data_IF_441670214692
#
_entry.id   IF_441670214692
#
_cell.length_a   1.000
_cell.length_b   1.000
_cell.length_c   1.000
_cell.angle_alpha   90.00
_cell.angle_beta   90.00
_cell.angle_gamma   90.00
#
_symmetry.space_group_name_H-M   'P 1'
#
loop_
_entity.id
_entity.type
_entity.pdbx_description
1 polymer ?
#
# COMPACT_ATOMS: atom_id res chain seq x y z
N UNK A 1 -19.70 11.02 2.06
CA UNK A 1 -18.80 10.02 2.86
C UNK A 1 -17.47 10.50 2.51
N UNK A 2 -16.37 10.84 3.55
CA UNK A 2 -15.38 10.89 3.30
C UNK A 2 -14.39 10.05 2.82
N UNK A 3 -13.80 9.84 1.82
CA UNK A 3 -12.49 8.90 1.52
C UNK A 3 -11.38 8.66 1.82
N UNK A 4 -11.59 8.39 3.17
CA UNK A 4 -10.69 7.83 4.44
C UNK A 4 -10.15 6.68 3.51
N UNK A 5 -8.69 7.06 3.45
CA UNK A 5 -7.92 5.86 3.44
C UNK A 5 -7.47 6.00 4.85
N UNK A 6 -7.74 5.18 5.71
CA UNK A 6 -7.47 5.49 7.00
C UNK A 6 -6.41 4.27 7.12
N UNK A 7 -4.93 4.56 7.65
CA UNK A 7 -4.29 3.69 8.01
C UNK A 7 -4.38 3.68 9.24
N UNK A 8 -4.31 2.17 9.74
CA UNK A 8 -4.52 2.21 11.30
C UNK A 8 -3.17 1.88 11.69
N UNK A 9 -2.47 3.18 11.66
CA UNK A 9 -1.17 3.46 12.58
C UNK A 9 -1.52 3.29 13.80
N UNK A 10 -1.75 2.66 14.85
CA UNK A 10 -1.41 2.62 15.92
C UNK A 10 -2.34 3.24 17.19
N UNK A 11 -3.07 4.09 17.07
CA UNK A 11 -4.29 4.80 17.82
C UNK A 11 -5.35 4.09 17.80
N UNK A 12 -6.09 3.54 16.88
CA UNK A 12 -7.66 2.87 17.25
C UNK A 12 -8.00 1.83 17.87
N UNK A 13 -6.96 1.00 17.57
CA UNK A 13 -6.86 -0.67 17.91
C UNK A 13 -5.81 -0.84 19.25
N UNK A 14 -5.30 0.04 19.78
CA UNK A 14 -4.68 -0.19 20.64
C UNK A 14 -4.98 0.79 22.18
N UNK A 15 -4.87 0.36 23.39
CA UNK A 15 -5.76 1.11 24.73
C UNK A 15 -4.18 0.26 26.02
N UNK A 16 -4.41 1.69 26.44
CA UNK A 16 -3.01 1.20 27.54
C UNK A 16 -3.66 0.64 28.92
N UNK A 17 -2.75 -0.09 29.40
CA UNK A 17 -3.10 -0.74 30.64
C UNK A 17 -3.39 -0.01 32.17
N UNK A 18 -3.71 -0.63 33.20
CA UNK A 18 -3.43 0.11 34.56
C UNK A 18 -1.99 0.66 34.44
N UNK A 19 -0.87 -0.30 34.02
CA UNK A 19 0.30 -0.49 34.20
C UNK A 19 1.24 0.51 33.23
N UNK A 20 0.42 1.49 32.16
CA UNK A 20 1.28 2.22 30.60
C UNK A 20 1.10 0.87 29.51
N UNK A 21 1.39 -0.24 29.60
CA UNK A 21 1.61 -0.88 29.38
C UNK A 21 0.60 -1.00 27.25
N UNK A 22 1.11 -1.01 26.61
CA UNK A 22 0.36 -0.76 25.11
C UNK A 22 -0.78 -2.56 24.82
N UNK A 23 -1.81 -2.35 25.04
CA UNK A 23 -2.45 -3.82 24.24
C UNK A 23 -3.03 -3.47 22.70
N UNK A 24 -3.49 -4.52 22.17
CA UNK A 24 -3.95 -4.63 20.80
C UNK A 24 -5.65 -4.94 21.43
N UNK A 25 -6.64 -3.60 20.89
CA UNK A 25 -8.04 -4.14 21.34
C UNK A 25 -8.69 -4.12 20.14
N UNK A 26 -9.48 -5.14 19.75
CA UNK A 26 -10.65 -5.32 18.90
C UNK A 26 -11.72 -4.09 18.56
N UNK A 27 -11.56 -3.49 17.29
CA UNK A 27 -12.13 -2.23 16.55
C UNK A 27 -13.27 -2.37 17.39
N UNK A 28 -14.34 -3.33 17.18
CA UNK A 28 -15.63 -2.95 17.70
C UNK A 28 -15.95 -2.92 18.78
N UNK A 29 -14.87 -3.28 19.82
CA UNK A 29 -14.86 -2.80 21.31
C UNK A 29 -14.66 -1.12 21.25
N UNK A 30 -13.95 -0.51 20.44
CA UNK A 30 -13.80 0.86 20.40
C UNK A 30 -14.06 2.13 19.74
N UNK A 31 -14.78 3.22 20.37
CA UNK A 31 -15.04 4.58 20.13
C UNK A 31 -15.52 4.39 18.01
N UNK A 32 -14.25 3.77 17.94
CA UNK A 32 -13.89 3.75 16.47
C UNK A 32 -15.24 3.04 15.44
N UNK A 33 -15.49 2.13 15.99
CA UNK A 33 -15.67 1.31 15.25
C UNK A 33 -17.23 1.99 14.56
N UNK A 34 -18.12 2.78 14.80
CA UNK A 34 -19.02 3.85 14.72
C UNK A 34 -18.63 4.32 13.38
N UNK A 35 -17.31 4.63 13.39
CA UNK A 35 -16.59 4.94 11.32
C UNK A 35 -16.85 3.97 10.60
N UNK A 36 -16.62 2.89 10.94
CA UNK A 36 -16.75 1.81 9.53
C UNK A 36 -18.18 2.39 8.14
N UNK A 37 -18.76 2.56 8.72
CA UNK A 37 -20.21 2.71 7.64
C UNK A 37 -19.82 4.34 6.67
N UNK A 38 -18.83 5.18 7.35
CA UNK A 38 -18.48 6.16 6.43
C UNK A 38 -16.98 6.13 6.02
N UNK A 39 -16.16 5.14 5.84
CA UNK A 39 -14.61 4.63 5.86
C UNK A 39 -15.04 3.87 3.90
N UNK A 40 -14.40 4.27 3.31
CA UNK A 40 -14.09 3.48 2.10
C UNK A 40 -13.82 2.37 1.86
N UNK A 41 -11.89 2.76 2.72
CA UNK A 41 -11.25 1.27 2.56
C UNK A 41 -10.55 2.01 3.76
N UNK A 42 -10.09 0.49 4.34
CA UNK A 42 -9.68 0.55 5.74
C UNK A 42 -8.55 -0.58 5.34
N UNK A 43 -7.21 -0.09 5.30
CA UNK A 43 -5.86 -0.51 5.64
C UNK A 43 -5.47 -1.32 7.10
N UNK A 44 -5.35 -2.73 6.88
CA UNK A 44 -4.38 -3.01 8.16
C UNK A 44 -3.11 -3.76 7.84
N UNK A 45 -2.59 -4.55 8.44
CA UNK A 45 -1.18 -5.53 8.04
C UNK A 45 -1.93 -6.53 8.57
N UNK A 46 -1.10 -7.50 7.88
CA UNK A 46 -1.78 -9.42 8.80
C UNK A 46 -1.87 -9.18 9.95
N UNK A 47 -0.88 -8.73 10.88
CA UNK A 47 -0.59 -8.61 12.68
C UNK A 47 -1.86 -7.79 13.12
N UNK A 48 -2.36 -6.76 12.32
CA UNK A 48 -3.34 -5.95 12.62
C UNK A 48 -4.96 -6.16 12.43
N UNK A 49 -5.05 -7.44 10.97
CA UNK A 49 -6.39 -8.31 10.56
C UNK A 49 -7.04 -8.23 11.27
N UNK A 50 -6.57 -9.70 12.67
CA UNK A 50 -7.51 -10.24 13.76
C UNK A 50 -8.28 -9.28 14.96
N UNK A 51 -7.48 -7.89 14.95
CA UNK A 51 -8.24 -6.74 15.69
C UNK A 51 -9.00 -6.03 15.06
N UNK A 52 -9.01 -5.87 13.58
CA UNK A 52 -10.19 -4.95 12.80
C UNK A 52 -11.03 -5.95 12.97
N UNK A 53 -11.40 -7.62 12.49
CA UNK A 53 -12.54 -8.08 12.52
C UNK A 53 -13.02 -8.11 11.08
N UNK A 54 -11.97 -8.53 10.26
CA UNK A 54 -12.01 -8.31 8.54
C UNK A 54 -13.43 -8.79 8.75
N UNK A 55 -13.93 -9.76 9.08
CA UNK A 55 -15.16 -10.64 8.50
C UNK A 55 -16.60 -9.19 8.87
N UNK A 56 -16.35 -8.77 10.19
CA UNK A 56 -17.18 -7.89 9.80
C UNK A 56 -17.05 -6.31 9.58
N UNK A 57 -15.75 -5.88 9.27
CA UNK A 57 -15.52 -4.71 8.64
C UNK A 57 -15.93 -4.60 7.35
N UNK A 58 -15.68 -6.01 6.66
CA UNK A 58 -16.13 -5.95 4.90
C UNK A 58 -17.44 -5.42 4.84
N UNK A 59 -18.06 -5.77 5.32
CA UNK A 59 -19.51 -5.77 5.40
C UNK A 59 -20.15 -3.84 5.32
N UNK A 60 -18.95 -3.00 5.65
CA UNK A 60 -19.05 -2.06 5.62
C UNK A 60 -18.32 -1.35 4.89
N UNK A 61 -17.23 -1.34 4.87
CA UNK A 61 -16.07 -1.06 3.73
C UNK A 61 -15.28 -1.80 3.55
N UNK A 62 -14.39 -1.85 2.37
CA UNK A 62 -13.47 -2.34 1.81
C UNK A 62 -11.82 -2.58 2.74
N UNK A 63 -11.91 -3.67 3.35
CA UNK A 63 -10.58 -3.94 4.19
C UNK A 63 -9.64 -4.63 3.13
N UNK A 64 -8.32 -3.79 3.46
CA UNK A 64 -6.84 -3.87 2.69
C UNK A 64 -5.96 -4.74 3.87
N UNK A 65 -5.50 -5.41 3.47
CA UNK A 65 -4.69 -6.44 4.67
C UNK A 65 -3.61 -6.84 3.78
N UNK A 66 -2.38 -5.73 4.19
CA UNK A 66 -1.12 -6.03 3.47
C UNK A 66 -0.48 -7.09 4.25
N UNK A 67 0.03 -8.36 3.22
CA UNK A 67 0.73 -9.47 3.47
C UNK A 67 2.37 -9.40 3.19
N UNK A 68 2.87 -8.59 3.65
CA UNK A 68 4.59 -8.09 3.41
C UNK A 68 4.67 -8.85 2.21
N UNK A 69 5.73 -9.90 2.02
CA UNK A 69 6.53 -10.87 0.68
C UNK A 69 5.11 -11.14 -0.65
N UNK A 70 3.90 -11.33 0.69
CA UNK A 70 2.76 -11.88 -0.17
C UNK A 70 1.91 -11.20 -0.84
N UNK A 71 2.04 -10.09 -0.79
CA UNK A 71 1.40 -8.88 -1.37
C UNK A 71 0.01 -8.26 -0.57
N UNK A 72 -1.03 -8.18 -1.04
CA UNK A 72 -2.04 -7.72 0.09
C UNK A 72 -3.32 -8.71 -0.65
N UNK A 73 -4.46 -8.36 0.17
CA UNK A 73 -6.19 -8.73 -0.11
C UNK A 73 -6.81 -7.70 0.36
N UNK A 74 -7.99 -7.80 -0.62
CA UNK A 74 -8.74 -6.87 -0.40
C UNK A 74 -10.18 -7.68 0.02
N UNK A 75 -11.15 -7.14 0.53
CA UNK A 75 -11.84 -7.84 1.50
C UNK A 75 -13.27 -7.05 1.02
N UNK A 76 -14.56 -7.24 0.66
CA UNK A 76 -15.37 -6.61 0.46
C UNK A 76 -16.92 -7.24 0.61
N UNK A 77 -18.33 -7.13 0.96
CA UNK A 77 -18.96 -7.78 0.89
C UNK A 77 -19.19 -8.37 -0.30
N UNK A 78 -19.61 -9.40 -0.35
CA UNK A 78 -19.74 -10.46 -1.36
C UNK A 78 -18.11 -10.66 -1.59
N UNK A 79 -17.22 -10.50 -1.38
CA UNK A 79 -15.76 -10.98 -2.48
C UNK A 79 -14.77 -10.56 -1.57
N UNK A 80 -13.55 -11.13 -2.01
CA UNK A 80 -12.35 -10.45 -1.96
C UNK A 80 -11.25 -11.04 -3.31
N UNK A 81 -10.22 -10.41 -3.12
CA UNK A 81 -9.35 -10.18 -3.89
C UNK A 81 -8.48 -10.11 -3.76
N UNK A 82 -7.05 -11.43 -3.80
CA UNK A 82 -5.35 -11.65 -3.57
C UNK A 82 -4.40 -10.69 -4.88
N UNK A 83 -3.99 -9.84 -4.29
CA UNK A 83 -3.01 -8.89 -5.29
C UNK A 83 -1.29 -9.58 -5.28
N UNK A 84 -0.86 -9.24 -6.20
CA UNK A 84 0.41 -10.25 -6.39
C UNK A 84 1.68 -8.79 -5.42
N UNK A 85 2.89 -9.22 -4.88
CA UNK A 85 3.80 -9.14 -4.76
C UNK A 85 5.10 -8.32 -5.37
N UNK A 86 5.20 -7.63 -5.04
CA UNK A 86 7.00 -6.99 -5.98
C UNK A 86 8.12 -7.77 -4.98
N UNK A 87 9.11 -8.04 -5.77
CA UNK A 87 10.29 -8.46 -5.16
C UNK A 87 10.96 -7.08 -4.55
N UNK A 88 11.40 -7.50 -3.40
CA UNK A 88 12.26 -6.56 -2.75
C UNK A 88 12.79 -6.76 -1.66
N UNK A 89 14.40 -6.36 -1.36
CA UNK A 89 15.41 -6.59 -0.51
C UNK A 89 15.07 -5.86 0.60
N UNK A 90 14.42 -6.63 1.72
CA UNK A 90 14.05 -5.19 2.80
C UNK A 90 15.47 -4.97 3.88
N UNK A 91 15.25 -3.98 3.79
CA UNK A 91 16.67 -3.28 4.93
C UNK A 91 15.89 -2.26 5.57
N UNK A 92 15.02 -1.60 5.53
CA UNK A 92 14.39 -0.86 6.74
C UNK A 92 12.27 -0.90 6.45
N UNK A 93 11.55 -1.44 7.11
CA UNK A 93 9.95 -1.47 6.77
C UNK A 93 9.13 -0.44 7.08
N UNK A 94 10.08 0.88 7.93
CA UNK A 94 9.65 1.88 8.05
C UNK A 94 8.71 2.61 6.70
N UNK A 95 7.58 3.08 6.75
CA UNK A 95 7.08 3.56 5.77
C UNK A 95 6.49 3.41 4.71
N UNK A 96 6.91 1.63 4.60
CA UNK A 96 6.07 0.66 3.79
C UNK A 96 4.67 0.89 3.68
N UNK A 97 4.02 1.21 4.76
CA UNK A 97 2.81 0.90 4.94
C UNK A 97 1.95 2.07 4.21
N UNK A 98 2.62 3.57 4.62
CA UNK A 98 2.54 4.56 3.88
C UNK A 98 2.51 4.91 2.98
N UNK A 99 3.52 4.08 2.02
CA UNK A 99 4.00 4.22 0.79
C UNK A 99 2.56 3.77 0.04
N UNK A 100 2.61 2.27 0.71
CA UNK A 100 1.64 1.33 -0.06
C UNK A 100 -0.10 2.28 -0.34
N UNK A 101 -0.39 2.69 0.49
CA UNK A 101 -1.54 3.68 0.81
C UNK A 101 -1.49 4.98 0.10
N UNK A 102 -0.62 5.59 -0.78
CA UNK A 102 0.19 6.98 -1.27
C UNK A 102 -0.16 6.16 -2.77
N UNK A 103 0.54 4.72 -2.69
CA UNK A 103 0.22 4.10 -4.36
C UNK A 103 -0.70 3.61 -4.71
N UNK A 104 -1.66 3.40 -3.70
CA UNK A 104 -3.17 2.72 -3.50
C UNK A 104 -3.94 4.21 -3.71
N UNK A 105 -4.16 5.40 -3.46
CA UNK A 105 -5.01 6.84 -3.35
C UNK A 105 -4.13 7.20 -4.88
N UNK A 106 -2.94 7.37 -5.23
CA UNK A 106 -2.98 7.55 -6.43
C UNK A 106 -3.58 6.97 -7.23
N UNK A 107 -3.47 5.31 -7.42
CA UNK A 107 -4.50 4.42 -8.43
C UNK A 107 -5.77 4.66 -8.51
N UNK A 108 -6.35 5.14 -7.35
CA UNK A 108 -8.10 5.06 -7.09
C UNK A 108 -7.98 6.84 -8.27
N UNK A 109 -7.19 7.69 -7.62
CA UNK A 109 -7.20 9.42 -8.59
C UNK A 109 -7.00 9.23 -10.25
N UNK A 110 -6.30 8.40 -10.34
CA UNK A 110 -6.29 7.68 -11.64
C UNK A 110 -6.80 6.78 -12.62
N UNK A 111 -8.45 6.75 -11.48
CA UNK A 111 -9.33 5.73 -12.10
C UNK A 111 -9.01 4.56 -12.23
N UNK A 112 -8.13 3.65 -11.51
CA UNK A 112 -8.03 2.46 -11.53
C UNK A 112 -8.77 1.59 -10.53
N UNK A 113 -9.26 0.81 -11.27
CA UNK A 113 -10.02 -0.49 -9.82
C UNK A 113 -9.31 -0.66 -8.34
N UNK A 114 -10.14 -0.89 -7.47
CA UNK A 114 -9.60 -1.16 -6.40
C UNK A 114 -8.14 -1.97 -6.30
N UNK A 115 -8.44 -3.31 -7.34
CA UNK A 115 -7.80 -4.19 -7.23
C UNK A 115 -6.23 -3.79 -7.94
N UNK A 116 -6.43 -3.02 -9.10
CA UNK A 116 -5.29 -2.21 -9.50
C UNK A 116 -4.78 -0.83 -9.20
N UNK A 117 -5.01 -0.20 -7.77
CA UNK A 117 -4.77 0.61 -7.00
C UNK A 117 -3.91 -0.01 -6.15
N UNK A 118 -4.31 -1.44 -5.72
CA UNK A 118 -3.72 -2.15 -4.63
C UNK A 118 -2.39 -2.88 -5.11
N UNK A 119 -2.65 -3.11 -6.51
CA UNK A 119 -1.02 -3.51 -7.32
C UNK A 119 -0.15 -2.63 -7.16
N UNK A 120 -0.46 -0.99 -7.83
CA UNK A 120 0.07 0.10 -7.65
C UNK A 120 0.65 0.48 -6.04
N UNK A 121 -0.43 0.17 -4.94
CA UNK A 121 0.21 -0.30 -3.69
C UNK A 121 1.28 -1.09 -3.19
N UNK A 122 1.00 -1.91 -4.05
CA UNK A 122 1.92 -3.31 -3.47
C UNK A 122 3.29 -2.48 -4.30
N UNK A 123 3.66 -2.38 -5.31
CA UNK A 123 4.92 -1.76 -5.72
C UNK A 123 4.85 -0.61 -5.00
N UNK A 124 4.82 0.10 -4.77
CA UNK A 124 5.38 1.76 -3.54
C UNK A 124 5.80 0.85 -2.48
N UNK A 125 4.99 -0.10 -1.63
CA UNK A 125 5.57 -0.61 -0.41
C UNK A 125 6.37 -1.19 -0.46
N UNK A 126 6.38 -2.07 -1.60
CA UNK A 126 7.71 -2.94 -2.22
C UNK A 126 9.11 -2.07 -2.02
N UNK A 127 8.96 -0.91 -3.07
CA UNK A 127 9.80 -0.06 -3.20
C UNK A 127 10.42 1.17 -1.90
N UNK A 128 9.74 1.02 -1.01
CA UNK A 128 10.14 1.61 0.40
C UNK A 128 10.82 0.44 0.91
N UNK A 129 10.67 -0.21 1.10
CA UNK A 129 11.41 -1.29 2.23
C UNK A 129 13.01 -1.51 1.81
N UNK A 130 13.50 -1.08 0.73
CA UNK A 130 14.72 -0.99 -0.02
C UNK A 130 15.59 -0.16 0.71
N UNK A 131 15.31 0.78 1.69
CA UNK A 131 15.86 1.86 1.55
C UNK A 131 15.74 1.89 3.18
N UNK A 132 16.77 2.74 3.95
CA UNK A 132 16.83 2.98 5.10
C UNK A 132 15.66 4.44 5.33
N UNK A 133 14.93 4.66 6.39
CA UNK A 133 14.24 5.92 6.75
C UNK A 133 13.16 5.97 6.51
N UNK A 134 12.35 7.14 6.01
CA UNK A 134 11.28 7.83 5.33
C UNK A 134 11.58 7.10 3.45
N UNK A 135 10.71 7.02 2.96
CA UNK A 135 10.71 6.41 1.25
C UNK A 135 11.01 7.55 0.89
N UNK A 136 12.45 7.96 -0.02
CA UNK A 136 12.60 8.66 -0.79
C UNK A 136 12.31 7.62 -1.91
N UNK A 137 11.61 8.33 -3.67
CA UNK A 137 11.32 7.80 -4.41
C UNK A 137 11.99 8.77 -5.27
N UNK A 138 12.83 8.18 -6.58
CA UNK A 138 13.35 8.16 -7.52
C UNK A 138 12.67 8.70 -8.73
N UNK A 139 12.89 10.42 -8.90
CA UNK A 139 11.61 11.23 -9.89
C UNK A 139 11.50 10.53 -11.64
N UNK A 140 12.77 9.94 -11.85
CA UNK A 140 12.50 8.43 -13.04
C UNK A 140 11.64 7.70 -12.36
N UNK A 141 11.91 6.86 -11.45
CA UNK A 141 11.08 6.14 -10.98
C UNK A 141 9.40 6.79 -11.06
N UNK A 142 9.23 7.69 -10.54
CA UNK A 142 7.75 7.78 -10.98
C UNK A 142 7.41 8.98 -12.08
N UNK A 143 8.05 9.04 -12.70
CA UNK A 143 7.92 9.02 -14.13
C UNK A 143 7.41 8.20 -14.91
N UNK A 144 8.41 7.04 -14.74
CA UNK A 144 8.04 5.50 -15.41
C UNK A 144 6.51 5.34 -15.74
N UNK A 145 6.07 5.15 -14.39
CA UNK A 145 5.16 5.04 -13.44
C UNK A 145 3.92 5.93 -14.02
N UNK A 146 4.11 7.10 -14.35
CA UNK A 146 3.09 7.92 -14.58
C UNK A 146 2.91 7.52 -16.19
N UNK A 147 4.48 7.55 -17.25
CA UNK A 147 4.03 7.18 -18.04
C UNK A 147 3.14 5.92 -18.50
N UNK A 148 3.04 4.45 -17.40
CA UNK A 148 2.41 3.37 -17.61
C UNK A 148 1.01 3.99 -17.08
N UNK A 149 0.27 5.08 -16.28
CA UNK A 149 -1.04 5.09 -15.97
C UNK A 149 -1.51 5.72 -17.17
N UNK A 150 -1.01 6.71 -18.06
CA UNK A 150 -1.10 7.35 -18.82
C UNK A 150 -1.66 6.93 -20.11
N UNK A 151 -0.47 6.09 -20.50
CA UNK A 151 -0.71 4.95 -21.97
C UNK A 151 -2.02 3.78 -21.29
N UNK A 152 -2.23 3.48 -20.03
CA UNK A 152 -3.35 2.36 -19.36
C UNK A 152 -4.54 3.41 -19.02
N UNK A 153 -4.46 4.44 -18.92
CA UNK A 153 -5.93 4.82 -18.21
C UNK A 153 -6.60 6.18 -19.68
N UNK A 154 -7.42 5.47 -20.59
CA UNK A 154 -8.02 6.49 -21.83
C UNK A 154 -9.01 7.05 -20.89
N UNK A 155 -9.13 8.66 -19.89
CA UNK A 155 -9.77 8.90 -19.66
C UNK A 155 -10.94 8.49 -19.16
N UNK A 156 -10.98 7.79 -18.56
CA UNK A 156 -11.93 7.20 -17.87
C UNK A 156 -12.14 8.19 -16.57
N UNK A 157 -13.73 8.85 -16.85
CA UNK A 157 -14.01 9.99 -15.60
C UNK A 157 -13.20 9.63 -14.39
N UNK A 158 -12.81 9.89 -13.68
CA UNK A 158 -12.35 10.02 -12.48
C UNK A 158 -14.00 9.28 -11.40
N UNK A 159 -13.90 8.65 -11.40
CA UNK A 159 -15.44 8.17 -10.51
C UNK A 159 -15.39 8.35 -9.25
N UNK A 160 -15.12 9.50 -8.88
CA UNK A 160 -15.43 10.23 -7.55
C UNK A 160 -17.10 10.75 -7.46
N UNK A 161 -17.89 10.32 -8.19
CA UNK A 161 -18.98 10.58 -8.27
C UNK A 161 -19.89 9.67 -7.82
N UNK A 162 -19.61 9.03 -6.94
CA UNK A 162 -20.68 8.43 -5.66
C UNK A 162 -19.88 6.84 -5.72
N UNK A 163 -19.49 7.00 -4.11
CA UNK A 163 -19.67 5.01 -3.99
C UNK A 163 -19.38 4.13 -4.30
N UNK A 164 -18.86 3.78 -5.53
CA UNK A 164 -18.96 2.77 -6.22
C UNK A 164 -17.63 2.46 -7.08
N UNK A 165 -16.54 1.52 -6.02
CA UNK A 165 -15.65 1.29 -6.33
C UNK A 165 -15.57 0.09 -7.47
N UNK A 166 -14.77 -0.21 -8.07
CA UNK A 166 -14.77 -1.65 -9.38
C UNK A 166 -13.72 -2.49 -8.48
N UNK A 167 -13.94 -3.35 -7.53
CA UNK A 167 -13.21 -4.64 -6.98
C UNK A 167 -12.85 -5.41 -7.70
N UNK A 168 -13.46 -5.88 -9.01
CA UNK A 168 -12.80 -6.69 -9.86
C UNK A 168 -11.33 -6.56 -10.48
N UNK A 169 -10.69 -7.59 -10.79
CA UNK A 169 -9.33 -6.74 -11.76
C UNK A 169 -9.84 -6.51 -13.35
N UNK A 170 -8.91 -5.19 -13.76
CA UNK A 170 -9.18 -5.44 -15.16
C UNK A 170 -8.79 -5.91 -15.99
N UNK A 171 -9.26 -5.42 -17.20
CA UNK A 171 -8.60 -6.80 -18.20
C UNK A 171 -6.94 -6.04 -18.65
N UNK A 172 -6.69 -4.94 -18.01
CA UNK A 172 -5.10 -4.35 -18.39
C UNK A 172 -4.30 -4.89 -17.33
N UNK A 173 -4.82 -5.70 -16.01
CA UNK A 173 -4.14 -5.82 -14.84
C UNK A 173 -2.78 -7.15 -14.99
N UNK A 174 -2.83 -7.78 -15.21
CA UNK A 174 -1.40 -8.40 -15.86
C UNK A 174 -0.39 -7.46 -16.97
N UNK A 175 -1.04 -6.60 -17.29
CA UNK A 175 -0.29 -6.10 -18.01
C UNK A 175 -0.06 -4.51 -17.16
N UNK A 176 -0.62 -4.05 -16.22
CA UNK A 176 -0.09 -3.58 -15.52
C UNK A 176 0.87 -3.65 -14.83
N UNK A 177 0.85 -5.00 -13.87
CA UNK A 177 1.91 -5.52 -13.08
C UNK A 177 3.22 -5.96 -14.05
N UNK A 178 2.82 -6.84 -15.36
CA UNK A 178 3.95 -6.93 -16.14
C UNK A 178 4.89 -5.16 -16.19
N UNK A 179 4.50 -4.32 -16.38
CA UNK A 179 5.12 -3.16 -16.73
C UNK A 179 5.94 -2.76 -15.34
N UNK A 180 4.76 -2.38 -14.16
CA UNK A 180 5.92 -2.35 -13.01
C UNK A 180 6.78 -2.71 -12.73
N UNK A 181 6.82 -4.16 -12.86
CA UNK A 181 7.57 -5.37 -12.31
C UNK A 181 8.99 -5.24 -13.83
N UNK A 182 8.84 -4.54 -14.70
CA UNK A 182 10.03 -4.24 -15.33
C UNK A 182 10.35 -2.83 -14.77
N UNK A 183 10.04 -1.71 -14.33
CA UNK A 183 10.29 -0.72 -13.72
C UNK A 183 11.15 -1.38 -12.39
N UNK A 184 10.26 -1.94 -11.64
CA UNK A 184 11.23 -2.34 -10.24
C UNK A 184 12.58 -3.10 -10.62
N UNK A 185 12.92 -3.91 -11.61
CA UNK A 185 14.25 -4.09 -12.11
C UNK A 185 15.07 -3.19 -12.52
N UNK A 186 14.49 -2.22 -13.37
CA UNK A 186 15.79 -1.04 -13.96
C UNK A 186 15.95 -0.30 -12.79
N UNK A 187 15.21 -0.38 -11.63
CA UNK A 187 15.25 0.44 -10.96
C UNK A 187 16.39 0.12 -9.39
N UNK A 188 16.43 -1.54 -9.29
CA UNK A 188 17.44 -1.70 -8.88
C UNK A 188 18.52 -2.41 -9.43
N UNK A 189 18.95 -2.54 -10.35
CA UNK A 189 20.18 -2.62 -11.22
C UNK A 189 21.05 -1.44 -11.25
N UNK A 190 19.89 -0.30 -11.07
CA UNK A 190 20.80 0.64 -11.22
C UNK A 190 21.30 1.25 -9.32
N UNK A 191 20.84 0.54 -9.10
CA UNK A 191 21.45 1.14 -7.17
C UNK A 191 22.74 -0.08 -7.08
N UNK A 192 23.23 -0.82 -8.16
CA UNK A 192 24.28 -1.70 -7.90
C UNK A 192 25.67 -1.21 -8.14
N UNK A 193 25.46 -0.17 -9.35
CA UNK A 193 26.20 0.87 -9.76
C UNK A 193 26.73 1.99 -9.80
N UNK A 194 26.71 2.22 -8.54
CA UNK A 194 27.55 3.35 -8.12
C UNK A 194 29.27 3.21 -7.45
N UNK A 195 29.86 2.73 -8.19
CA UNK A 195 31.36 2.85 -7.57
C UNK A 195 31.98 3.97 -7.63
N UNK A 196 31.23 4.26 -6.28
CA UNK A 196 32.24 5.85 -5.81
C UNK A 196 32.15 5.52 -4.30
N UNK A 197 32.80 4.83 -3.86
CA UNK A 197 33.43 4.28 -2.09
C UNK A 197 34.88 4.00 -2.23
N UNK A 198 35.56 4.50 -3.13
CA UNK A 198 37.03 3.55 -3.25
C UNK A 198 37.97 4.95 -3.81
N UNK A 199 38.43 5.83 -2.43
CA UNK A 199 39.22 6.82 -2.30
C UNK A 199 40.09 6.23 -0.73
N UNK A 200 40.84 5.21 -0.85
CA UNK A 200 41.68 5.02 0.70
C UNK A 200 42.18 6.39 0.51
N UNK A 201 42.75 6.89 1.84
CA UNK A 201 43.36 7.59 2.63
C UNK A 201 44.12 7.21 3.82
N UNK A 202 45.70 6.57 3.62
CA UNK A 202 46.15 6.39 4.35
C UNK A 202 46.46 7.47 5.59
N UNK A 203 46.54 7.71 7.09
CA UNK A 203 47.12 8.42 7.58
C UNK A 203 47.60 7.53 9.24
N UNK A 204 49.02 7.13 9.45
CA UNK A 204 49.48 6.72 10.28
C UNK A 204 50.10 7.81 11.14
N UNK A 205 50.07 8.20 12.85
CA UNK A 205 50.23 8.60 13.26
C UNK A 205 49.62 7.72 14.64
#
# INVERSE_FOLDING_TARGET
MLCIVCELRKALIRAFDGEGAVRHVALEGTPYARLLPRVAFLKASSEEAPYIGVETARRWCCVIVTEGRDGCRLYWDGGEARVAPFPAVQVDPTGAGDSFLAGFAAGLLWGLSATDAALLGNYFGAAAVSHVGVPTFNAKMLQAVKTILEGKVKRCNPCINGTTFNFERSNMHDELHTSLQEVAMLMSEKQEIDPANGIGDICST
#
